data_IF_565249775173
#
_entry.id   IF_565249775173
#
_cell.length_a   1.000
_cell.length_b   1.000
_cell.length_c   1.000
_cell.angle_alpha   90.00
_cell.angle_beta   90.00
_cell.angle_gamma   90.00
#
_symmetry.space_group_name_H-M   'P 1'
#
loop_
_entity.id
_entity.type
_entity.pdbx_description
1 polymer ?
#
# COMPACT_ATOMS: atom_id res chain seq x y z
N UNK A 1 22.08 -21.30 45.25
CA UNK A 1 22.00 -21.64 44.32
C UNK A 1 20.73 -21.43 43.23
N UNK A 2 20.02 -20.32 43.35
CA UNK A 2 18.88 -19.60 42.88
C UNK A 2 19.10 -18.78 42.04
N UNK A 3 20.31 -17.86 41.28
CA UNK A 3 20.48 -17.07 40.77
C UNK A 3 19.84 -17.32 39.23
N UNK A 4 19.92 -18.35 38.77
CA UNK A 4 19.81 -18.75 37.27
C UNK A 4 18.00 -18.79 37.33
N UNK A 5 17.31 -19.48 38.26
CA UNK A 5 16.07 -19.79 38.45
C UNK A 5 15.30 -18.36 38.41
N UNK A 6 15.55 -17.35 39.37
CA UNK A 6 14.78 -16.14 39.23
C UNK A 6 15.03 -15.47 37.77
N UNK A 7 16.19 -15.51 37.15
CA UNK A 7 16.68 -15.14 36.10
C UNK A 7 15.35 -15.47 34.75
N UNK A 8 15.35 -16.89 34.91
CA UNK A 8 15.09 -17.85 33.67
C UNK A 8 13.22 -17.37 34.33
N UNK A 9 12.64 -16.89 35.38
CA UNK A 9 10.91 -17.28 35.48
C UNK A 9 10.94 -15.10 34.76
N UNK A 10 12.19 -14.44 35.21
CA UNK A 10 12.30 -12.82 34.89
C UNK A 10 12.24 -12.85 33.22
N UNK A 11 12.79 -13.87 32.53
CA UNK A 11 12.93 -13.69 31.51
C UNK A 11 11.56 -14.70 30.60
N UNK A 12 10.67 -15.20 31.34
CA UNK A 12 9.58 -15.66 31.18
C UNK A 12 8.53 -14.80 30.96
N UNK A 13 9.07 -14.12 32.08
CA UNK A 13 7.44 -13.10 32.10
C UNK A 13 7.86 -12.05 31.26
N UNK A 14 9.22 -11.19 30.77
CA UNK A 14 9.64 -10.50 29.93
C UNK A 14 8.97 -10.76 28.41
N UNK A 15 8.64 -12.46 27.76
CA UNK A 15 8.04 -12.80 26.87
C UNK A 15 7.14 -13.05 26.63
N UNK A 16 6.49 -13.68 27.89
CA UNK A 16 4.86 -13.32 27.83
C UNK A 16 4.58 -12.28 27.58
N UNK A 17 5.02 -11.03 28.25
CA UNK A 17 4.41 -9.37 28.25
C UNK A 17 4.73 -8.85 26.52
N UNK A 18 6.00 -9.53 25.90
CA UNK A 18 5.85 -9.15 24.72
C UNK A 18 4.96 -9.81 23.47
N UNK A 19 5.18 -11.19 23.58
CA UNK A 19 3.84 -11.76 22.94
C UNK A 19 2.27 -10.93 22.94
N UNK A 20 1.81 -10.72 24.87
CA UNK A 20 0.89 -10.37 24.79
C UNK A 20 0.92 -8.67 24.27
N UNK A 21 1.49 -7.85 23.69
CA UNK A 21 1.85 -6.63 23.24
C UNK A 21 1.86 -6.83 21.65
N UNK A 22 2.23 -8.13 20.90
CA UNK A 22 2.87 -8.47 19.57
C UNK A 22 0.78 -8.84 19.42
N UNK A 23 0.44 -9.50 20.28
CA UNK A 23 -1.12 -10.20 19.92
C UNK A 23 -2.02 -9.19 20.00
N UNK A 24 -1.72 -7.98 20.76
CA UNK A 24 -2.41 -6.91 21.28
C UNK A 24 -2.42 -5.91 19.73
N UNK A 25 -1.31 -6.01 19.23
CA UNK A 25 -0.80 -4.54 18.30
C UNK A 25 -1.67 -5.46 17.05
N UNK A 26 -1.18 -7.08 16.64
CA UNK A 26 -2.54 -7.56 15.47
C UNK A 26 -3.73 -7.54 15.61
N UNK A 27 -4.27 -7.38 16.60
CA UNK A 27 -5.52 -7.71 16.98
C UNK A 27 -6.17 -6.22 16.21
N UNK A 28 -5.73 -4.60 17.45
CA UNK A 28 -5.18 -3.41 16.64
C UNK A 28 -5.61 -3.20 14.72
N UNK A 29 -4.18 -3.93 14.48
CA UNK A 29 -4.21 -3.48 13.13
C UNK A 29 -5.47 -4.16 11.96
N UNK A 30 -5.67 -5.51 12.85
CA UNK A 30 -6.22 -6.01 11.96
C UNK A 30 -7.92 -5.50 11.96
N UNK A 31 -8.01 -4.33 13.12
CA UNK A 31 -9.33 -4.13 12.99
C UNK A 31 -9.47 -2.73 12.03
N UNK A 32 -7.91 -2.43 12.35
CA UNK A 32 -8.01 -1.11 11.65
C UNK A 32 -7.76 -1.16 9.93
N UNK A 33 -7.38 -1.97 9.95
CA UNK A 33 -6.76 -2.26 8.07
C UNK A 33 -7.83 -2.39 7.09
N UNK A 34 -9.59 -2.66 7.25
CA UNK A 34 -10.32 -3.16 6.63
C UNK A 34 -10.89 -1.18 6.43
N UNK A 35 -11.11 -0.46 7.58
CA UNK A 35 -11.13 0.94 7.47
C UNK A 35 -10.05 1.70 6.48
N UNK A 36 -8.69 1.11 7.03
CA UNK A 36 -7.22 2.16 6.10
C UNK A 36 -7.63 1.62 4.33
N UNK A 37 -7.97 0.28 4.35
CA UNK A 37 -8.21 0.12 2.87
C UNK A 37 -9.24 0.96 2.39
N UNK A 38 -10.28 0.78 2.63
CA UNK A 38 -12.08 1.52 2.43
C UNK A 38 -11.39 3.05 1.55
N UNK A 39 -10.52 3.93 2.98
CA UNK A 39 -10.04 4.93 2.66
C UNK A 39 -9.09 5.35 1.54
N UNK A 40 -7.94 4.30 1.14
CA UNK A 40 -7.16 4.54 0.36
C UNK A 40 -7.84 3.95 -1.03
N UNK A 41 -9.12 3.38 -1.08
CA UNK A 41 -9.84 2.93 -2.12
C UNK A 41 -10.69 4.43 -3.10
N UNK A 42 -10.88 5.06 -1.89
CA UNK A 42 -12.15 6.07 -1.84
C UNK A 42 -10.77 7.42 -2.77
N UNK A 43 -9.85 6.98 -1.89
CA UNK A 43 -8.78 8.39 -2.26
C UNK A 43 -8.00 8.29 -3.63
N UNK A 44 -8.06 7.00 -3.82
CA UNK A 44 -7.44 6.99 -5.40
C UNK A 44 -8.42 6.96 -6.29
N UNK A 45 -9.68 6.45 -6.30
CA UNK A 45 -10.63 6.80 -6.82
C UNK A 45 -11.09 8.29 -7.28
N UNK A 46 -10.96 8.96 -5.70
CA UNK A 46 -11.61 10.38 -6.19
C UNK A 46 -10.23 11.14 -6.69
N UNK A 47 -8.62 10.65 -7.33
CA UNK A 47 -7.88 11.22 -7.36
C UNK A 47 -7.50 10.73 -8.96
N UNK A 48 -7.81 9.63 -9.00
CA UNK A 48 -8.28 9.43 -10.87
C UNK A 48 -9.06 10.37 -11.33
N UNK A 49 -10.66 10.32 -10.81
CA UNK A 49 -11.65 11.36 -11.31
C UNK A 49 -11.04 13.22 -11.24
N UNK A 50 -10.51 13.37 -10.41
CA UNK A 50 -9.64 14.73 -10.49
C UNK A 50 -8.57 14.62 -11.60
N UNK A 51 -7.97 14.11 -11.54
CA UNK A 51 -6.31 13.47 -12.69
C UNK A 51 -7.67 13.55 -14.29
N UNK A 52 -8.55 13.27 -14.24
CA UNK A 52 -9.51 12.92 -15.85
C UNK A 52 -10.18 13.91 -15.87
N UNK A 53 -10.55 15.01 -14.74
CA UNK A 53 -11.66 16.15 -14.80
C UNK A 53 -10.57 17.50 -15.06
N UNK A 54 -8.67 17.34 -14.98
CA UNK A 54 -7.97 18.15 -15.17
C UNK A 54 -7.39 18.19 -16.69
N UNK A 55 -7.62 19.52 -17.20
CA UNK A 55 -7.45 19.72 -19.04
C UNK A 55 -6.10 19.56 -18.96
N UNK A 56 -5.35 20.41 -18.11
CA UNK A 56 -3.47 19.99 -18.64
C UNK A 56 -3.24 18.84 -18.15
N UNK A 57 -3.78 18.12 -17.02
CA UNK A 57 -3.11 16.58 -16.65
C UNK A 57 -3.32 15.89 -18.02
N UNK A 58 -4.84 15.71 -18.85
CA UNK A 58 -4.98 14.91 -19.69
C UNK A 58 -4.44 15.23 -20.55
N UNK A 59 -4.20 16.69 -21.13
CA UNK A 59 -2.76 16.54 -22.55
C UNK A 59 -1.98 16.02 -22.10
N UNK A 60 -1.11 16.19 -20.87
CA UNK A 60 0.25 15.39 -20.47
C UNK A 60 -0.03 14.10 -20.55
N UNK A 61 -1.45 13.49 -19.85
CA UNK A 61 -0.91 12.25 -20.18
C UNK A 61 -1.69 11.25 -21.82
N UNK A 62 -2.30 12.17 -22.72
CA UNK A 62 -2.44 11.64 -24.17
C UNK A 62 -3.80 10.96 -23.86
N UNK A 63 -4.38 10.44 -22.49
CA UNK A 63 -5.19 9.40 -22.83
C UNK A 63 -5.95 9.48 -21.11
N UNK A 64 -7.18 9.33 -21.11
CA UNK A 64 -8.22 8.87 -19.56
C UNK A 64 -7.11 7.63 -18.72
N UNK A 65 -6.80 7.88 -17.48
CA UNK A 65 -6.67 6.51 -16.41
C UNK A 65 -8.10 5.95 -16.61
N UNK A 66 -8.07 4.47 -16.55
CA UNK A 66 -9.24 3.56 -16.01
C UNK A 66 -9.24 3.17 -14.71
N UNK A 67 -10.21 3.53 -14.17
CA UNK A 67 -10.14 2.82 -12.21
C UNK A 67 -11.05 1.42 -12.79
N UNK A 68 -11.10 0.48 -12.49
CA UNK A 68 -11.54 -0.54 -12.41
C UNK A 68 -11.69 -0.96 -10.58
N UNK A 69 -12.48 -0.27 -9.74
CA UNK A 69 -13.06 -0.79 -8.46
C UNK A 69 -14.29 -1.53 -8.52
N UNK A 70 -14.31 -2.93 -7.65
CA UNK A 70 -15.64 -3.86 -7.62
C UNK A 70 -15.24 -4.75 -7.15
N UNK A 71 -13.89 -5.11 -6.76
CA UNK A 71 -14.00 -6.77 -6.01
C UNK A 71 -13.38 -5.35 -5.18
N UNK A 72 -13.38 -6.36 -3.75
CA UNK A 72 -13.56 -6.22 -2.15
C UNK A 72 -12.31 -5.93 -1.75
N UNK A 73 -11.21 -6.92 -2.18
CA UNK A 73 -10.13 -6.92 -1.74
C UNK A 73 -8.93 -6.49 -3.09
N UNK A 74 -9.40 -5.68 -4.23
CA UNK A 74 -8.27 -5.61 -4.97
C UNK A 74 -9.32 -3.94 -6.09
N UNK A 75 -8.10 -3.61 -6.33
CA UNK A 75 -8.11 -2.38 -7.43
C UNK A 75 -7.64 -2.38 -8.26
N UNK A 76 -7.60 -1.58 -9.64
CA UNK A 76 -6.81 -1.91 -10.62
C UNK A 76 -6.91 -0.23 -11.20
N UNK A 77 -6.07 0.40 -11.98
CA UNK A 77 -5.51 1.75 -12.75
C UNK A 77 -4.69 1.68 -14.07
N UNK A 78 -5.30 1.54 -15.25
CA UNK A 78 -4.66 1.69 -15.98
C UNK A 78 -4.68 3.09 -17.08
N UNK A 79 -3.34 2.99 -17.58
CA UNK A 79 -2.94 4.32 -18.20
C UNK A 79 -3.25 3.52 -19.88
N UNK A 80 -4.06 3.82 -20.85
CA UNK A 80 -4.09 2.76 -21.86
C UNK A 80 -3.10 3.16 -23.12
N UNK A 81 -2.56 4.11 -23.21
CA UNK A 81 -1.54 5.08 -24.25
C UNK A 81 -0.42 4.80 -24.09
N UNK A 82 0.75 4.51 -25.12
CA UNK A 82 1.84 4.58 -24.56
C UNK A 82 2.65 5.36 -24.03
N UNK A 83 3.74 5.30 -23.08
CA UNK A 83 3.91 4.08 -22.66
C UNK A 83 2.83 4.04 -21.65
N UNK A 84 2.17 2.24 -21.57
CA UNK A 84 1.45 1.90 -20.77
C UNK A 84 1.32 1.14 -19.40
N UNK A 85 0.64 1.63 -18.39
CA UNK A 85 0.73 1.22 -17.31
C UNK A 85 -0.23 0.63 -16.62
N UNK A 86 -0.19 -0.54 -15.71
CA UNK A 86 -1.16 -0.99 -15.18
C UNK A 86 -0.68 -1.21 -13.46
N UNK A 87 -1.62 -0.30 -12.90
CA UNK A 87 -1.25 -0.84 -11.56
C UNK A 87 -2.09 -1.32 -11.20
N UNK A 88 -1.92 -2.42 -10.10
CA UNK A 88 -3.04 -3.33 -9.42
C UNK A 88 -2.32 -3.03 -7.76
N UNK A 89 -3.70 -3.13 -6.69
CA UNK A 89 -3.48 -2.96 -5.57
C UNK A 89 -4.22 -3.94 -4.44
N UNK A 90 -3.62 -5.14 -4.31
CA UNK A 90 -4.74 -5.80 -3.45
C UNK A 90 -4.17 -6.04 -1.59
N UNK A 91 -5.43 -6.05 -1.03
CA UNK A 91 -4.81 -6.32 0.60
C UNK A 91 -4.99 -7.53 1.10
N UNK A 92 -3.91 -7.60 1.69
CA UNK A 92 -4.43 -8.81 2.62
C UNK A 92 -4.23 -8.78 3.84
N UNK A 93 -5.06 -7.60 4.62
CA UNK A 93 -5.13 -7.77 5.71
C UNK A 93 -4.24 -6.92 6.51
N UNK A 94 -2.81 -7.21 6.80
CA UNK A 94 -1.87 -6.81 7.20
C UNK A 94 -0.76 -6.03 6.17
N UNK A 95 -1.46 -5.97 5.11
CA UNK A 95 -0.12 -5.42 3.98
C UNK A 95 -1.09 -5.15 2.86
N UNK A 96 -0.48 -4.40 1.97
CA UNK A 96 -0.47 -3.96 0.39
C UNK A 96 0.03 -4.82 -0.89
N UNK A 97 -0.35 -5.39 -1.04
CA UNK A 97 0.36 -5.69 -2.18
C UNK A 97 0.17 -4.51 -3.71
N UNK A 98 1.11 -4.35 -4.33
CA UNK A 98 1.38 -3.64 -5.26
C UNK A 98 1.85 -3.86 -6.44
N UNK A 99 1.54 -3.86 -7.37
CA UNK A 99 1.95 -4.48 -8.77
C UNK A 99 1.74 -3.60 -9.64
N UNK A 100 2.92 -3.23 -10.29
CA UNK A 100 3.16 -2.33 -11.86
C UNK A 100 3.70 -2.88 -12.63
N UNK A 101 3.05 -2.84 -13.76
CA UNK A 101 2.92 -3.63 -15.37
C UNK A 101 3.53 -2.16 -16.09
N UNK A 102 4.88 -1.87 -16.64
CA UNK A 102 5.10 -0.71 -17.24
C UNK A 102 5.54 -1.59 -18.59
N UNK A 103 4.87 -0.68 -19.84
CA UNK A 103 4.75 -1.25 -21.32
C UNK A 103 5.34 0.05 -21.95
N UNK A 104 6.73 0.08 -22.42
CA UNK A 104 7.83 0.95 -23.47
C UNK A 104 7.67 0.67 -24.72
N UNK A 105 7.79 1.39 -25.60
CA UNK A 105 7.95 1.22 -26.88
C UNK A 105 9.70 1.12 -27.29
N UNK A 106 10.19 0.54 -28.31
CA UNK A 106 9.18 -0.30 -29.37
C UNK A 106 9.99 -1.72 -30.20
N UNK A 107 9.48 -2.15 -31.34
CA UNK A 107 9.87 -3.21 -31.84
C UNK A 107 10.04 -4.28 -30.69
N UNK A 108 10.69 -4.21 -30.05
CA UNK A 108 10.67 -5.52 -28.81
C UNK A 108 10.18 -4.71 -27.65
N UNK A 109 8.60 -5.07 -26.98
CA UNK A 109 8.15 -5.11 -26.09
C UNK A 109 8.78 -5.51 -24.65
N UNK A 110 9.55 -4.08 -24.35
CA UNK A 110 10.00 -4.40 -22.68
C UNK A 110 8.86 -4.07 -21.86
N UNK A 111 8.86 -5.15 -20.90
CA UNK A 111 8.04 -5.24 -19.82
C UNK A 111 9.02 -4.87 -19.03
N UNK A 112 8.32 -4.14 -17.78
CA UNK A 112 8.80 -3.67 -16.98
C UNK A 112 7.78 -4.51 -15.62
N UNK A 113 7.77 -5.49 -15.10
CA UNK A 113 6.82 -6.02 -13.96
C UNK A 113 7.49 -5.83 -12.63
N UNK A 114 6.95 -5.01 -11.90
CA UNK A 114 7.63 -4.82 -10.53
C UNK A 114 5.78 -5.06 -9.13
N UNK A 115 6.81 -5.66 -8.27
CA UNK A 115 5.79 -5.85 -7.61
C UNK A 115 6.90 -5.69 -6.35
N UNK A 116 5.70 -4.52 -5.20
CA UNK A 116 6.37 -4.80 -3.77
C UNK A 116 4.87 -4.79 -3.01
N UNK A 117 5.64 -4.79 -1.59
CA UNK A 117 4.99 -5.15 -0.29
C UNK A 117 5.03 -3.63 0.22
N UNK A 118 3.72 -3.32 0.69
CA UNK A 118 3.45 -2.07 1.70
C UNK A 118 2.78 -2.71 3.03
N UNK A 119 3.81 -2.38 4.41
CA UNK A 119 3.37 -3.60 5.10
C UNK A 119 2.46 -2.48 5.99
N UNK A 120 1.60 -2.48 6.61
CA UNK A 120 0.72 -1.74 7.64
C UNK A 120 1.63 -1.87 8.97
N UNK A 121 1.47 -1.07 9.87
CA UNK A 121 1.86 -1.15 10.81
C UNK A 121 1.20 0.06 11.89
N UNK A 122 1.48 -0.29 13.15
CA UNK A 122 0.88 1.10 14.22
C UNK A 122 1.92 2.13 14.41
N UNK A 123 1.36 3.50 14.54
CA UNK A 123 2.35 4.14 15.23
C UNK A 123 2.59 4.37 16.82
N UNK A 124 3.12 5.25 17.27
CA UNK A 124 3.15 5.22 19.09
C UNK A 124 1.80 5.70 19.54
N UNK A 125 0.80 6.54 18.83
CA UNK A 125 -0.28 6.29 19.26
C UNK A 125 -1.52 5.26 19.03
N UNK A 126 -1.14 4.06 18.43
CA UNK A 126 -1.87 2.74 17.87
C UNK A 126 -2.72 3.23 17.17
N UNK A 127 -2.28 4.35 15.77
CA UNK A 127 -3.18 4.30 14.71
C UNK A 127 -2.00 3.56 13.14
N UNK A 128 -3.00 3.39 12.23
CA UNK A 128 -2.73 2.34 10.99
C UNK A 128 -1.77 3.62 10.52
N UNK A 129 -0.47 3.24 10.17
CA UNK A 129 -0.15 3.90 8.73
C UNK A 129 0.59 2.07 7.51
N UNK A 130 0.58 2.94 7.33
CA UNK A 130 1.88 2.43 5.60
C UNK A 130 3.18 2.68 5.54
N UNK A 131 4.17 1.19 5.46
CA UNK A 131 5.43 1.35 5.09
C UNK A 131 5.83 0.90 3.95
N UNK A 132 6.45 1.37 3.51
CA UNK A 132 7.06 1.38 1.29
C UNK A 132 8.63 0.19 2.20
N UNK A 133 8.96 -0.66 1.10
CA UNK A 133 10.03 -1.83 1.53
C UNK A 133 11.21 -1.22 1.81
N UNK A 134 10.96 0.72 1.50
CA UNK A 134 12.38 1.44 1.54
C UNK A 134 12.33 2.51 3.05
N UNK A 135 11.16 2.26 3.69
CA UNK A 135 11.30 2.43 4.92
C UNK A 135 10.03 3.91 5.04
N UNK A 136 9.63 4.36 3.98
CA UNK A 136 9.24 5.56 4.07
C UNK A 136 7.47 5.46 4.88
N UNK A 137 7.38 5.97 5.74
CA UNK A 137 5.83 5.35 6.24
C UNK A 137 5.18 7.13 5.29
N UNK A 138 3.78 6.07 5.05
CA UNK A 138 2.71 6.98 4.27
C UNK A 138 1.36 6.64 5.42
N UNK A 139 0.87 8.01 4.90
CA UNK A 139 -0.30 7.96 5.49
C UNK A 139 -1.25 7.66 4.42
N UNK A 140 -2.88 8.09 4.29
CA UNK A 140 -3.42 7.71 3.11
C UNK A 140 -3.50 8.37 1.84
N UNK A 141 -3.15 9.99 1.89
CA UNK A 141 -2.78 11.13 0.84
C UNK A 141 -1.74 11.10 0.42
N UNK A 142 -0.69 10.93 1.58
CA UNK A 142 0.66 10.10 0.55
C UNK A 142 0.60 9.00 0.01
N UNK A 143 0.20 8.04 0.32
CA UNK A 143 0.02 6.47 -0.48
C UNK A 143 -0.96 6.46 -1.85
N UNK A 144 -2.43 7.47 -1.66
CA UNK A 144 -2.70 7.92 -2.94
C UNK A 144 -1.58 8.25 -4.33
N UNK A 145 -0.94 9.45 -3.63
CA UNK A 145 -0.13 10.08 -4.39
C UNK A 145 1.27 9.15 -4.69
N UNK A 146 1.52 8.45 -3.64
CA UNK A 146 2.24 7.08 -4.22
C UNK A 146 2.18 6.51 -5.30
N UNK A 147 1.40 5.83 -5.17
CA UNK A 147 0.56 4.68 -5.97
C UNK A 147 0.60 5.61 -7.81
N UNK A 148 -0.07 6.50 -7.56
CA UNK A 148 -0.67 7.36 -8.68
C UNK A 148 0.90 8.19 -9.47
N UNK A 149 1.54 8.25 -8.84
CA UNK A 149 2.91 8.42 -9.32
C UNK A 149 3.87 8.35 -10.68
N UNK A 150 3.55 6.83 -10.82
CA UNK A 150 4.05 6.28 -11.85
C UNK A 150 3.38 6.73 -13.23
N UNK A 151 1.52 6.74 -13.16
CA UNK A 151 1.06 7.12 -13.96
C UNK A 151 1.33 7.91 -14.39
N UNK A 152 1.87 8.90 -13.66
CA UNK A 152 1.70 10.78 -14.19
C UNK A 152 2.84 10.89 -14.66
N UNK A 153 4.29 9.96 -14.92
CA UNK A 153 5.59 10.44 -14.73
C UNK A 153 6.08 9.62 -16.28
N UNK A 154 5.15 8.22 -16.41
CA UNK A 154 5.81 8.05 -17.79
C UNK A 154 4.72 8.25 -19.10
#
# INVERSE_FOLDING_TARGET
MSDWIDEEVDNIGRKQAELEDQAERQRALGQQSAGLWQELVRGVEAAVNKINSTQEILNRLGDKLYYEGGRVDTFKIVKGNFPAVYLTVTTFGRYFQVERKIVTNGQSRTTKDERERIELDLDSNGRIYMKTEQGETLHVQDAVKYLLKPLLNY
#
